data_IF_329772278109
#
_entry.id   IF_329772278109
#
_cell.length_a   1.000
_cell.length_b   1.000
_cell.length_c   1.000
_cell.angle_alpha   90.00
_cell.angle_beta   90.00
_cell.angle_gamma   90.00
#
_symmetry.space_group_name_H-M   'P 1'
#
loop_
_entity.id
_entity.type
_entity.pdbx_description
1 polymer ?
#
# COMPACT_ATOMS: atom_id res chain seq x y z
N UNK A 1 7.82 1.50 -2.12
CA UNK A 1 6.48 0.75 -2.19
C UNK A 1 5.78 0.55 -0.49
N UNK A 2 6.61 -0.79 0.17
CA UNK A 2 6.54 -1.10 1.24
C UNK A 2 6.43 0.50 2.27
N UNK A 3 7.20 1.50 2.14
CA UNK A 3 7.31 2.91 3.18
C UNK A 3 5.80 3.76 2.46
N UNK A 4 5.45 3.63 1.24
CA UNK A 4 3.72 4.14 1.10
C UNK A 4 2.99 3.71 1.77
N UNK A 5 2.81 2.42 2.03
CA UNK A 5 1.65 1.14 2.06
C UNK A 5 1.98 2.33 4.54
N UNK A 6 3.21 1.97 4.60
CA UNK A 6 3.75 2.22 5.95
C UNK A 6 3.02 3.77 6.22
N UNK A 7 3.10 4.41 5.38
CA UNK A 7 2.87 6.49 5.51
C UNK A 7 1.50 6.29 5.27
N UNK A 8 0.91 5.14 4.68
CA UNK A 8 -0.58 5.60 4.12
C UNK A 8 -1.41 4.77 5.67
N UNK A 9 -1.24 3.81 6.32
CA UNK A 9 -1.60 3.14 7.01
C UNK A 9 -1.38 3.31 8.51
N UNK A 10 -0.21 4.01 8.83
CA UNK A 10 0.92 4.57 9.84
C UNK A 10 0.97 3.25 10.55
N UNK A 11 1.31 1.85 10.20
CA UNK A 11 1.50 0.63 10.16
C UNK A 11 2.55 0.08 9.87
N UNK A 12 3.59 -0.14 10.87
CA UNK A 12 5.14 -0.57 10.24
C UNK A 12 5.02 -1.84 9.68
N UNK A 13 5.91 -2.40 8.75
CA UNK A 13 5.88 -3.47 7.98
C UNK A 13 6.08 -4.22 8.92
N UNK A 14 7.24 -4.63 9.66
CA UNK A 14 7.11 -5.71 11.29
C UNK A 14 6.01 -5.77 11.77
N UNK A 15 4.76 -5.43 11.64
CA UNK A 15 3.57 -5.14 12.74
C UNK A 15 2.44 -5.80 11.74
N UNK A 16 2.62 -6.13 10.57
CA UNK A 16 1.68 -6.77 9.41
C UNK A 16 1.71 -7.79 10.04
N UNK A 17 0.22 -8.72 9.88
CA UNK A 17 0.33 -10.22 10.04
C UNK A 17 0.59 -10.48 8.81
N UNK A 18 0.21 -10.14 7.42
CA UNK A 18 0.75 -10.51 6.14
C UNK A 18 0.56 -9.48 4.75
N UNK A 19 1.57 -9.34 4.05
CA UNK A 19 1.36 -8.81 2.41
C UNK A 19 0.53 -9.70 1.85
N UNK A 20 -0.72 -9.18 1.62
CA UNK A 20 -1.33 -10.24 0.99
C UNK A 20 -1.31 -10.05 -0.80
N UNK A 21 -1.38 -8.93 -1.07
CA UNK A 21 -0.57 -8.71 -1.98
C UNK A 21 -0.21 -7.57 -3.11
N UNK A 22 0.64 -7.52 -4.03
CA UNK A 22 0.84 -6.04 -4.61
C UNK A 22 0.72 -6.66 -5.98
N UNK A 23 -0.24 -5.44 -7.15
CA UNK A 23 -0.19 -5.85 -7.94
C UNK A 23 -0.56 -3.84 -9.28
N UNK A 24 -0.70 -4.08 -10.18
CA UNK A 24 -0.71 -3.40 -11.25
C UNK A 24 -1.98 -2.97 -10.92
N UNK A 25 -2.23 -1.24 -10.48
CA UNK A 25 -3.58 -1.49 -10.63
C UNK A 25 -3.79 0.42 -11.80
N UNK A 26 -3.94 -0.62 -13.22
CA UNK A 26 -4.44 -0.26 -14.82
C UNK A 26 -3.87 0.94 -15.26
N UNK A 27 -2.71 1.05 -14.78
CA UNK A 27 -1.58 2.05 -15.70
C UNK A 27 -0.20 2.10 -15.27
N UNK A 28 0.78 2.70 -16.04
CA UNK A 28 2.41 2.32 -16.16
C UNK A 28 2.44 3.43 -14.85
N UNK A 29 2.98 2.94 -13.58
CA UNK A 29 3.34 3.88 -12.75
C UNK A 29 1.44 3.98 -11.91
N UNK A 30 0.75 3.18 -11.40
CA UNK A 30 -0.33 2.76 -10.60
C UNK A 30 -0.07 1.01 -10.00
N UNK A 31 -0.16 1.34 -8.49
CA UNK A 31 0.12 0.15 -7.96
C UNK A 31 -1.15 -0.03 -7.02
N UNK A 32 -1.15 -1.28 -6.80
CA UNK A 32 -2.39 -1.78 -5.38
C UNK A 32 -2.01 -2.31 -4.56
N UNK A 33 -1.76 -2.20 -3.55
CA UNK A 33 -0.94 -2.59 -2.04
C UNK A 33 -2.33 -3.16 -1.01
N UNK A 34 -2.06 -4.45 -0.88
CA UNK A 34 -3.07 -4.72 0.18
C UNK A 34 -2.19 -5.81 1.50
N UNK A 35 -2.49 -5.50 2.50
CA UNK A 35 -2.29 -5.67 4.06
C UNK A 35 -3.10 -6.37 5.00
N UNK A 36 -2.95 -7.65 5.99
CA UNK A 36 -3.46 -7.44 7.05
C UNK A 36 -2.75 -7.02 8.16
N UNK A 37 -3.70 -6.78 8.99
CA UNK A 37 -2.83 -6.46 10.24
C UNK A 37 -4.31 -6.49 10.99
N UNK A 38 -4.22 -7.28 12.17
CA UNK A 38 -4.84 -7.63 13.30
C UNK A 38 -6.31 -7.89 13.09
N UNK A 39 -6.27 -8.95 11.89
CA UNK A 39 -7.23 -9.61 11.10
C UNK A 39 -8.19 -8.54 10.29
N UNK A 40 -7.78 -7.07 10.05
CA UNK A 40 -8.23 -6.69 9.25
C UNK A 40 -7.43 -5.76 7.97
N UNK A 41 -8.19 -5.81 6.85
CA UNK A 41 -7.75 -6.20 5.62
C UNK A 41 -7.33 -4.30 5.03
N UNK A 42 -6.04 -4.03 4.74
CA UNK A 42 -6.14 -2.17 4.45
C UNK A 42 -6.04 -2.98 2.73
N UNK A 43 -6.31 -1.98 1.91
CA UNK A 43 -5.82 -1.51 0.36
C UNK A 43 -5.55 -0.25 0.17
N UNK A 44 -4.32 -0.12 -0.16
CA UNK A 44 -3.35 1.05 -0.56
C UNK A 44 -3.39 1.41 -2.09
N UNK A 45 -4.42 2.39 -2.55
CA UNK A 45 -3.77 2.85 -4.09
C UNK A 45 -2.63 3.79 -3.83
N UNK A 46 -1.56 2.97 -4.60
CA UNK A 46 -0.39 3.92 -4.96
C UNK A 46 -0.07 4.59 -6.37
N UNK A 47 0.75 5.58 -6.59
CA UNK A 47 1.39 6.36 -7.58
C UNK A 47 3.00 6.50 -7.78
N UNK A 48 3.33 5.72 -9.05
CA UNK A 48 5.11 6.94 -9.18
C UNK A 48 4.90 8.05 -9.45
N UNK A 49 6.01 9.04 -8.72
CA UNK A 49 6.16 9.92 -8.61
C UNK A 49 7.73 10.31 -9.13
N UNK A 50 7.76 10.48 -10.35
CA UNK A 50 9.15 10.58 -10.77
C UNK A 50 10.01 11.54 -9.04
N UNK A 51 11.50 11.03 -8.85
CA UNK A 51 12.69 11.60 -7.97
C UNK A 51 11.20 11.54 -6.44
N UNK A 52 10.35 10.75 -6.06
CA UNK A 52 9.86 10.77 -4.82
C UNK A 52 9.33 8.67 -4.78
N UNK A 53 9.37 8.24 -5.92
CA UNK A 53 8.96 7.31 -5.53
C UNK A 53 7.74 6.97 -5.74
N UNK A 54 7.21 5.39 -5.13
CA UNK A 54 5.90 5.04 -5.15
C UNK A 54 4.91 6.14 -3.51
N UNK A 55 4.23 6.94 -4.13
CA UNK A 55 3.35 7.52 -2.95
C UNK A 55 1.95 6.97 -2.79
N UNK A 56 1.19 7.00 -1.63
CA UNK A 56 -0.53 6.82 -1.29
C UNK A 56 -1.31 7.57 -2.13
N UNK A 57 -2.06 7.38 -2.51
CA UNK A 57 -3.32 8.11 -3.27
C UNK A 57 -4.55 8.09 -2.37
N UNK A 58 -4.56 6.80 -1.78
CA UNK A 58 -5.69 6.31 -0.84
C UNK A 58 -5.49 5.13 0.13
N UNK A 59 -6.19 4.86 0.87
CA UNK A 59 -6.66 4.05 1.56
C UNK A 59 -7.94 3.82 2.14
N UNK A 60 -8.01 2.84 2.23
CA UNK A 60 -9.83 2.05 2.00
C UNK A 60 -9.26 0.54 3.31
N UNK A 61 -10.36 0.30 3.78
CA UNK A 61 -10.55 -0.70 4.89
C UNK A 61 -11.36 -1.89 4.70
N UNK A 62 -11.37 -2.78 4.78
CA UNK A 62 -12.22 -4.12 4.57
C UNK A 62 -12.88 -4.61 5.33
#
# INVERSE_FOLDING_TARGET
>A
MMRAIEYATGIPESDWDYLDRIENNGGVGQALGRIFYEGVQYEIEMEWVEGEGWMPLNVSIG
#
